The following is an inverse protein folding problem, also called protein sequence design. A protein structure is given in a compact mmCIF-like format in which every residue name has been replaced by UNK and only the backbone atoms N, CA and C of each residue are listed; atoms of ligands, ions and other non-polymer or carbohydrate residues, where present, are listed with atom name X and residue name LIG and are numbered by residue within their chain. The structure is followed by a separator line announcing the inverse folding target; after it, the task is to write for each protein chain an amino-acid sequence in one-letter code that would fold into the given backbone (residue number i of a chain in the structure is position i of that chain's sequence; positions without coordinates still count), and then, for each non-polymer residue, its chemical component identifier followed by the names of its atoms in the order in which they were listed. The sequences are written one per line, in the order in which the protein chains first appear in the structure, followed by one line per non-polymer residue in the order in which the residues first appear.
data_IF_993038773379
#
_entry.id   IF_993038773379
#
_cell.length_a   1.000
_cell.length_b   1.000
_cell.length_c   1.000
_cell.angle_alpha   90.00
_cell.angle_beta   90.00
_cell.angle_gamma   90.00
#
_symmetry.space_group_name_H-M   'P 1'
#
loop_
_entity.id
_entity.type
_entity.pdbx_description
1 polymer ?
#
# COMPACT_ATOMS: atom_id res chain seq x y z
N UNK A 1 -0.07 -1.44 -11.41
CA UNK A 1 -0.97 -1.81 -10.98
C UNK A 1 -2.26 -1.24 -11.77
N UNK A 2 -2.93 -1.72 -11.98
CA UNK A 2 -4.28 -1.86 -13.01
C UNK A 2 -5.63 -0.91 -11.92
N UNK A 3 -5.23 0.52 -11.93
CA UNK A 3 -5.92 1.41 -10.90
C UNK A 3 -7.34 1.59 -11.86
N UNK A 4 -7.15 1.58 -13.14
CA UNK A 4 -8.25 1.64 -13.23
C UNK A 4 -9.68 0.69 -14.02
N UNK A 5 -9.45 -0.67 -13.05
CA UNK A 5 -10.08 -1.20 -12.82
C UNK A 5 -11.08 -1.69 -12.01
N UNK A 6 -10.12 -0.80 -11.07
CA UNK A 6 -11.48 -0.70 -9.51
C UNK A 6 -11.95 0.17 -9.24
N UNK A 7 -12.57 1.08 -10.01
CA UNK A 7 -13.72 1.56 -10.11
C UNK A 7 -14.65 0.68 -10.17
N UNK A 8 -15.02 -0.66 -11.00
CA UNK A 8 -16.02 -1.76 -11.37
C UNK A 8 -15.83 -2.36 -10.44
N UNK A 9 -15.03 -2.31 -9.19
CA UNK A 9 -14.92 -3.56 -8.18
C UNK A 9 -15.41 -2.87 -6.75
N UNK A 10 -16.64 -2.37 -6.48
CA UNK A 10 -16.81 -0.80 -5.55
C UNK A 10 -17.24 -1.98 -4.34
N UNK A 11 -17.05 -3.04 -4.53
CA UNK A 11 -17.19 -3.93 -2.57
C UNK A 11 -16.19 -4.47 -2.44
N UNK A 12 -14.97 -4.66 -3.22
CA UNK A 12 -13.95 -5.04 -2.74
C UNK A 12 -13.52 -4.77 -1.44
N UNK A 13 -13.32 -5.80 -0.81
CA UNK A 13 -12.62 -5.72 0.88
C UNK A 13 -11.63 -6.28 0.89
N UNK A 14 -10.87 -7.03 0.29
CA UNK A 14 -9.71 -7.43 -0.05
C UNK A 14 -8.90 -7.79 -1.12
N UNK A 15 -7.18 -6.81 -1.09
CA UNK A 15 -6.72 -6.70 -2.05
C UNK A 15 -5.37 -7.45 -1.92
N UNK A 16 -5.00 -8.64 -2.25
CA UNK A 16 -3.47 -9.13 -2.88
C UNK A 16 -2.61 -8.80 -3.50
N UNK A 17 -2.02 -8.03 -3.59
CA UNK A 17 -0.24 -7.75 -4.61
C UNK A 17 0.77 -8.42 -3.72
N UNK A 18 0.79 -8.66 -2.94
CA UNK A 18 2.04 -9.27 -2.44
C UNK A 18 3.09 -10.20 -3.90
N UNK A 19 4.28 -10.38 -3.46
CA UNK A 19 5.17 -10.87 -4.50
C UNK A 19 4.79 -10.87 -6.11
N UNK A 20 3.77 -9.45 -6.05
CA UNK A 20 4.19 -9.07 -7.57
C UNK A 20 5.32 -8.43 -8.31
N UNK A 21 5.76 -8.44 -9.64
CA UNK A 21 6.74 -7.53 -9.71
C UNK A 21 6.02 -6.02 -10.42
N UNK A 22 5.49 -5.71 -9.23
CA UNK A 22 5.38 -3.91 -9.37
C UNK A 22 6.49 -3.65 -9.26
N UNK A 23 6.53 -2.17 -9.59
CA UNK A 23 7.75 -1.40 -10.08
C UNK A 23 7.45 0.27 -9.14
N UNK A 24 6.24 0.40 -9.34
CA UNK A 24 5.82 1.73 -8.49
C UNK A 24 4.29 1.52 -8.09
N UNK A 25 4.56 2.18 -7.01
CA UNK A 25 3.06 2.50 -6.06
C UNK A 25 2.94 4.46 -6.02
N UNK A 26 1.51 4.44 -7.32
CA UNK A 26 1.74 5.78 -7.00
C UNK A 26 0.56 6.15 -6.33
N UNK A 27 0.16 7.77 -6.01
CA UNK A 27 -0.81 8.18 -5.55
C UNK A 27 -2.55 8.00 -6.09
N UNK A 28 -2.19 7.05 -7.32
CA UNK A 28 -3.13 6.67 -7.88
C UNK A 28 -3.96 5.58 -7.87
N UNK A 29 -2.61 4.27 -6.99
CA UNK A 29 -2.44 2.88 -7.95
C UNK A 29 -3.74 2.45 -7.20
N UNK A 30 -4.25 2.92 -5.89
CA UNK A 30 -5.89 2.51 -5.57
C UNK A 30 -6.54 3.16 -5.70
N UNK A 31 -6.75 3.98 -6.40
CA UNK A 31 -8.28 4.91 -6.53
C UNK A 31 -8.88 4.16 -6.60
N UNK A 32 -9.93 4.51 -6.37
CA UNK A 32 -11.14 4.14 -6.68
C UNK A 32 -11.97 2.70 -5.60
N UNK A 33 -10.99 1.96 -4.59
CA UNK A 33 -10.98 1.10 -3.69
C UNK A 33 -11.44 1.67 -2.57
N UNK A 34 -13.17 2.08 -2.92
CA UNK A 34 -13.49 2.92 -1.34
C UNK A 34 -14.34 1.92 -0.48
N UNK A 35 -14.11 0.66 -0.64
CA UNK A 35 -14.52 -0.73 0.43
C UNK A 35 -13.85 -1.25 1.11
N UNK A 36 -12.56 -1.12 0.46
CA UNK A 36 -11.16 -1.99 0.94
C UNK A 36 -10.49 -2.11 2.68
N UNK A 37 -10.77 -3.29 2.83
CA UNK A 37 -9.95 -2.84 4.25
C UNK A 37 -8.96 -3.48 4.78
N UNK A 38 -8.46 -5.05 3.56
CA UNK A 38 -7.54 -5.71 3.89
C UNK A 38 -6.18 -5.32 2.31
N UNK A 39 -5.04 -4.81 2.69
CA UNK A 39 -4.19 -4.48 1.92
C UNK A 39 -2.97 -5.86 1.95
N UNK A 40 -2.39 -6.10 1.21
CA UNK A 40 -0.94 -7.19 0.81
C UNK A 40 -0.20 -6.29 -0.12
N UNK A 41 0.85 -5.52 0.52
CA UNK A 41 1.64 -5.49 -0.49
C UNK A 41 3.42 -5.37 -0.21
N UNK A 42 3.36 -7.12 0.57
CA UNK A 42 4.52 -7.57 0.94
C UNK A 42 5.23 -8.39 -0.81
N UNK A 43 6.54 -8.44 -0.22
CA UNK A 43 7.23 -9.55 -1.54
C UNK A 43 7.60 -8.72 -2.91
N UNK A 44 7.13 -7.51 -2.93
CA UNK A 44 7.42 -6.39 -3.74
C UNK A 44 9.33 -6.38 -4.38
N UNK A 45 9.81 -7.30 -4.65
CA UNK A 45 11.21 -7.49 -4.77
C UNK A 45 12.08 -6.22 -5.37
N UNK A 46 10.77 -5.24 -6.66
CA UNK A 46 11.24 -4.88 -7.96
C UNK A 46 10.39 -2.93 -7.64
N UNK A 47 10.04 -3.07 -6.22
CA UNK A 47 9.72 -2.14 -6.14
C UNK A 47 10.88 -0.67 -5.79
N UNK A 48 10.29 0.21 -7.01
CA UNK A 48 11.43 1.55 -6.84
C UNK A 48 10.74 2.93 -6.76
N UNK A 49 9.74 2.80 -6.96
CA UNK A 49 8.82 3.99 -6.17
C UNK A 49 7.41 3.49 -5.21
N UNK A 50 8.07 4.40 -3.97
CA UNK A 50 6.30 4.23 -3.15
C UNK A 50 6.16 5.52 -3.07
N UNK A 51 4.56 5.87 -2.88
CA UNK A 51 3.87 7.15 -2.45
C UNK A 51 2.78 6.51 -1.36
N UNK A 52 3.11 6.80 -0.37
CA UNK A 52 2.22 6.89 0.86
C UNK A 52 1.19 7.00 0.56
N UNK A 53 0.63 8.37 0.05
CA UNK A 53 -0.48 9.18 -0.57
C UNK A 53 -1.25 7.53 -1.12
N UNK A 54 -1.12 7.19 -2.00
CA UNK A 54 -2.18 5.69 -2.00
C UNK A 54 -2.83 4.83 -1.28
N UNK A 55 -1.99 4.62 -0.29
CA UNK A 55 -2.85 3.99 1.16
C UNK A 55 -3.72 4.80 1.70
N UNK A 56 -2.46 6.20 2.07
CA UNK A 56 -3.69 7.00 3.05
C UNK A 56 -5.26 7.36 2.44
N UNK A 57 -5.71 7.48 1.14
CA UNK A 57 -6.76 7.64 0.65
C UNK A 57 -8.05 6.41 0.89
N UNK A 58 -7.53 5.15 0.90
CA UNK A 58 -7.92 3.90 1.56
C UNK A 58 -8.96 4.48 3.30
N UNK A 59 -9.60 5.04 2.99
CA UNK A 59 -10.29 5.81 4.61
C UNK A 59 -10.60 4.78 5.38
N UNK A 60 -10.88 3.27 4.95
CA UNK A 60 -11.55 2.37 6.18
C UNK A 60 -9.85 1.05 6.05
N UNK A 61 -9.41 1.26 5.44
CA UNK A 61 -8.04 0.44 5.75
C UNK A 61 -7.71 -0.11 7.46
N UNK A 62 -8.09 -1.52 7.53
CA UNK A 62 -7.93 -1.84 9.01
C UNK A 62 -6.81 -2.89 9.09
N UNK A 63 -6.64 -3.50 7.84
CA UNK A 63 -5.57 -4.42 8.05
C UNK A 63 -4.20 -4.41 6.93
N UNK A 64 -2.85 -3.54 7.37
CA UNK A 64 -1.92 -3.48 5.86
C UNK A 64 -1.05 -4.67 6.74
N UNK A 65 -0.32 -5.34 5.12
CA UNK A 65 0.77 -6.16 5.02
C UNK A 65 1.95 -5.69 4.38
N UNK A 66 2.63 -5.05 4.44
CA UNK A 66 3.69 -4.73 4.13
C UNK A 66 4.88 -4.90 4.29
N UNK A 67 6.71 -5.02 3.63
CA UNK A 67 7.56 -4.65 3.59
C UNK A 67 8.24 -3.30 3.91
N UNK A 68 9.24 -3.14 4.61
CA UNK A 68 10.59 -1.80 4.55
C UNK A 68 11.18 -2.30 2.87
N UNK A 69 11.27 -0.84 2.20
CA UNK A 69 12.18 -0.25 1.41
C UNK A 69 13.23 0.53 1.42
N UNK A 70 14.02 0.30 2.10
CA UNK A 70 15.38 1.44 2.64
C UNK A 70 16.22 1.86 1.26
N UNK A 71 15.96 1.10 0.05
CA UNK A 71 16.53 1.76 -1.09
C UNK A 71 15.47 2.52 -2.16
N UNK A 72 14.11 2.70 -1.79
CA UNK A 72 13.49 3.79 -1.94
C UNK A 72 13.98 5.56 -1.18
N UNK A 73 13.88 6.39 -2.10
CA UNK A 73 14.52 7.36 -1.87
C UNK A 73 13.22 8.78 -1.06
N UNK A 74 13.33 8.86 0.08
CA UNK A 74 12.57 9.44 1.12
C UNK A 74 11.68 8.17 1.63
N UNK A 75 11.92 6.95 1.77
CA UNK A 75 10.80 5.78 2.01
C UNK A 75 10.51 6.07 3.55
N UNK A 76 11.89 6.31 4.49
CA UNK A 76 11.35 6.82 5.66
C UNK A 76 10.29 7.84 6.33
N UNK A 77 10.60 8.63 5.17
CA UNK A 77 9.81 9.91 5.73
C UNK A 77 8.57 9.54 4.95
N UNK A 78 8.23 8.92 4.12
CA UNK A 78 7.04 8.62 3.39
C UNK A 78 6.87 7.13 4.70
N UNK A 79 7.20 6.54 4.98
CA UNK A 79 6.91 5.22 6.06
C UNK A 79 6.05 6.26 7.52
N UNK A 80 6.84 7.08 7.97
CA UNK A 80 5.93 8.19 8.88
C UNK A 80 4.77 8.57 8.93
N UNK A 81 4.99 9.31 7.27
CA UNK A 81 3.91 9.90 6.77
C UNK A 81 2.21 9.02 6.58
N UNK A 82 2.95 7.90 6.43
CA UNK A 82 1.66 6.96 6.40
C UNK A 82 1.03 6.49 7.84
N UNK A 83 1.64 5.89 8.64
CA UNK A 83 1.50 5.57 10.03
C UNK A 83 0.97 6.62 11.17
N UNK A 84 1.29 7.79 10.22
CA UNK A 84 0.85 8.81 11.47
C UNK A 84 -0.44 9.41 11.01
N UNK A 85 -1.19 8.65 9.70
CA UNK A 85 -2.43 9.04 9.32
C UNK A 85 -3.48 8.24 9.57
N UNK A 86 -2.72 6.91 8.89
CA UNK A 86 -4.04 5.71 9.34
C UNK A 86 -4.41 5.46 10.48
N UNK A 87 -4.92 6.33 11.14
CA UNK A 87 -5.45 6.32 12.51
C UNK A 87 -6.45 4.87 12.97
N UNK A 88 -7.06 4.68 11.68
CA UNK A 88 -8.23 3.35 11.34
C UNK A 88 -7.89 2.07 11.16
N UNK A 89 -6.53 2.31 10.77
CA UNK A 89 -5.30 0.27 11.32
C UNK A 89 -5.55 -0.14 12.48
N UNK A 90 -5.52 -1.55 12.42
CA UNK A 90 -6.17 -2.17 13.77
C UNK A 90 -4.82 -3.52 13.55
N UNK A 91 -4.99 -3.88 12.68
CA UNK A 91 -3.38 -4.80 12.01
C UNK A 91 -2.76 -4.46 11.02
N UNK A 92 -1.14 -4.48 11.64
CA UNK A 92 -0.44 -3.52 10.66
C UNK A 92 1.16 -5.12 11.07
N UNK A 93 1.88 -5.60 9.73
CA UNK A 93 2.66 -6.36 9.56
C UNK A 93 3.56 -5.67 8.91
N UNK A 94 4.72 -5.39 9.43
CA UNK A 94 5.84 -5.01 8.39
C UNK A 94 6.92 -6.26 8.68
N UNK A 95 7.28 -6.06 7.52
CA UNK A 95 9.00 -7.31 7.09
C UNK A 95 9.56 -6.50 6.65
N UNK A 96 11.04 -6.49 7.67
CA UNK A 96 12.08 -5.33 7.83
C UNK A 96 13.11 -6.12 6.13
N UNK A 97 13.36 -5.51 5.87
CA UNK A 97 14.18 -5.14 4.63
C UNK A 97 15.74 -4.97 5.15
N UNK A 98 16.80 -5.73 4.87
CA UNK A 98 17.76 -5.09 5.11
C UNK A 98 18.58 -4.48 4.41
N UNK A 99 19.47 -3.52 4.36
CA UNK A 99 19.94 -2.73 3.00
C UNK A 99 20.92 -3.35 2.53
#
# INVERSE_FOLDING_TARGET
IPSHLWIHLPFLKVVDLSFNAIKEITSESFYGLQSLQELNINGMKNLKKFDSRAIKKIRILTTLTMQTWPNIEDFSTQMCNLLSSLKQLRILKIYLQES
#
